data_IF_622491788979
#
_entry.id   IF_622491788979
#
_cell.length_a   1.000
_cell.length_b   1.000
_cell.length_c   1.000
_cell.angle_alpha   90.00
_cell.angle_beta   90.00
_cell.angle_gamma   90.00
#
_symmetry.space_group_name_H-M   'P 1'
#
loop_
_entity.id
_entity.type
_entity.pdbx_description
1 polymer ?
#
# COMPACT_ATOMS: atom_id res chain seq x y z
N UNK A 1 -51.17 -35.37 -65.72
CA UNK A 1 -50.57 -33.89 -66.41
C UNK A 1 -51.40 -32.87 -65.77
N UNK A 2 -51.18 -32.16 -64.25
CA UNK A 2 -51.20 -30.85 -63.79
C UNK A 2 -50.01 -30.30 -62.86
N UNK A 3 -49.05 -29.32 -62.66
CA UNK A 3 -47.94 -29.06 -62.08
C UNK A 3 -48.60 -28.80 -60.74
N UNK A 4 -47.21 -28.90 -59.31
CA UNK A 4 -47.41 -28.45 -58.17
C UNK A 4 -46.33 -27.26 -58.62
N UNK A 5 -46.30 -26.09 -58.00
CA UNK A 5 -46.00 -24.80 -58.18
C UNK A 5 -45.99 -24.98 -56.29
N UNK A 6 -44.48 -24.99 -56.00
CA UNK A 6 -43.93 -24.36 -54.37
C UNK A 6 -43.44 -23.54 -54.78
N UNK A 7 -44.11 -22.33 -53.99
CA UNK A 7 -43.09 -21.32 -53.15
C UNK A 7 -44.12 -20.59 -52.47
N UNK A 8 -43.46 -21.15 -51.47
CA UNK A 8 -43.58 -20.17 -50.40
C UNK A 8 -42.95 -18.66 -50.11
N UNK A 9 -43.74 -17.58 -49.93
CA UNK A 9 -42.50 -16.28 -49.75
C UNK A 9 -43.69 -15.99 -48.87
N UNK A 10 -42.90 -15.97 -47.82
CA UNK A 10 -43.35 -15.79 -46.22
C UNK A 10 -43.37 -14.44 -46.03
N UNK A 11 -44.67 -14.16 -45.68
CA UNK A 11 -44.85 -12.58 -44.49
C UNK A 11 -44.54 -11.07 -44.50
N UNK A 12 -44.61 -10.20 -45.15
CA UNK A 12 -44.36 -8.81 -45.06
C UNK A 12 -44.45 -8.58 -43.45
N UNK A 13 -43.22 -8.44 -42.93
CA UNK A 13 -42.25 -7.25 -42.67
C UNK A 13 -43.75 -6.10 -42.23
N UNK A 14 -43.90 -5.85 -40.93
CA UNK A 14 -44.33 -4.11 -40.23
C UNK A 14 -43.69 -4.59 -38.41
N UNK A 15 -42.85 -4.79 -38.64
CA UNK A 15 -41.69 -3.29 -38.23
C UNK A 15 -42.28 -2.70 -35.99
N UNK A 16 -41.36 -3.67 -35.37
CA UNK A 16 -41.47 -2.98 -33.95
C UNK A 16 -40.38 -1.84 -34.50
N UNK A 17 -41.30 -0.92 -33.43
CA UNK A 17 -40.07 0.38 -33.76
C UNK A 17 -39.22 0.72 -32.73
N UNK A 18 -38.18 0.00 -32.88
CA UNK A 18 -36.45 0.25 -32.59
C UNK A 18 -36.26 1.51 -32.29
N UNK A 19 -36.40 2.20 -30.94
CA UNK A 19 -35.91 3.65 -29.96
C UNK A 19 -34.56 3.32 -30.56
N UNK A 20 -33.54 3.93 -32.05
CA UNK A 20 -32.54 3.74 -32.27
C UNK A 20 -31.77 5.13 -31.06
N UNK A 21 -31.27 4.49 -30.25
CA UNK A 21 -30.52 5.03 -29.32
C UNK A 21 -29.80 5.72 -30.23
N UNK A 22 -29.47 7.30 -30.00
CA UNK A 22 -28.23 8.01 -31.42
C UNK A 22 -26.94 7.61 -29.67
N UNK A 23 -26.29 7.37 -30.57
CA UNK A 23 -24.63 7.68 -29.35
C UNK A 23 -24.56 8.68 -29.96
N UNK A 24 -24.33 10.08 -29.08
CA UNK A 24 -23.78 11.25 -28.43
C UNK A 24 -22.06 10.75 -28.46
N UNK A 25 -21.61 11.48 -29.49
CA UNK A 25 -19.91 11.57 -29.90
C UNK A 25 -19.51 12.65 -29.38
N UNK A 26 -18.53 12.87 -28.54
CA UNK A 26 -17.58 14.12 -28.26
C UNK A 26 -17.23 14.80 -29.30
N UNK A 27 -16.93 15.79 -29.47
CA UNK A 27 -16.17 17.13 -30.40
C UNK A 27 -14.85 16.85 -30.53
N UNK A 28 -14.00 17.09 -31.13
CA UNK A 28 -12.82 17.31 -31.83
C UNK A 28 -12.00 18.31 -30.59
N UNK A 29 -12.41 19.35 -30.46
CA UNK A 29 -12.31 20.74 -29.53
C UNK A 29 -12.53 20.49 -28.11
N UNK A 30 -13.69 19.49 -28.24
CA UNK A 30 -14.10 19.10 -26.81
C UNK A 30 -12.91 18.22 -25.95
N UNK A 31 -12.57 17.13 -26.74
CA UNK A 31 -11.68 16.28 -26.33
C UNK A 31 -9.96 17.64 -26.03
N UNK A 32 -9.66 18.08 -26.94
CA UNK A 32 -8.52 19.31 -27.00
C UNK A 32 -8.66 19.56 -25.68
N UNK A 33 -9.74 20.36 -25.41
CA UNK A 33 -9.90 21.22 -24.22
C UNK A 33 -10.06 20.40 -22.83
N UNK A 34 -10.23 19.39 -22.81
CA UNK A 34 -10.60 18.04 -21.24
C UNK A 34 -9.18 17.98 -21.46
N UNK A 35 -8.33 17.43 -22.76
CA UNK A 35 -6.65 17.02 -22.29
C UNK A 35 -6.47 18.31 -21.73
N UNK A 36 -6.30 19.71 -21.97
CA UNK A 36 -5.69 20.94 -21.76
C UNK A 36 -5.99 20.86 -20.04
N UNK A 37 -7.11 20.62 -19.98
CA UNK A 37 -7.39 21.29 -18.68
C UNK A 37 -7.06 20.05 -17.33
N UNK A 38 -7.19 18.91 -18.13
CA UNK A 38 -6.50 17.38 -17.30
C UNK A 38 -5.28 17.33 -17.14
N UNK A 39 -4.38 18.21 -18.18
CA UNK A 39 -2.73 18.76 -18.14
C UNK A 39 -2.57 19.66 -17.07
N UNK A 40 -3.67 20.65 -16.62
CA UNK A 40 -3.33 21.84 -15.60
C UNK A 40 -3.44 21.41 -14.57
N UNK A 41 -4.39 20.77 -14.01
CA UNK A 41 -4.71 19.54 -12.59
C UNK A 41 -3.48 18.85 -12.90
N UNK A 42 -3.12 17.57 -13.80
CA UNK A 42 -2.06 16.79 -13.09
C UNK A 42 -0.94 17.27 -12.32
N UNK A 43 -0.47 18.66 -13.27
CA UNK A 43 0.41 19.41 -13.00
C UNK A 43 0.30 20.16 -11.71
N UNK A 44 -0.61 19.91 -10.82
CA UNK A 44 -0.61 20.26 -9.55
C UNK A 44 -0.94 19.26 -8.25
N UNK A 45 -1.54 18.11 -9.34
CA UNK A 45 -1.81 17.06 -8.14
C UNK A 45 -0.67 16.35 -7.97
N UNK A 46 0.54 16.21 -8.96
CA UNK A 46 2.04 15.49 -8.53
C UNK A 46 2.85 16.14 -7.75
N UNK A 47 3.06 17.42 -7.44
CA UNK A 47 3.58 17.58 -6.24
C UNK A 47 3.60 17.49 -5.46
N UNK A 48 1.69 17.97 -5.10
CA UNK A 48 1.14 17.49 -3.47
C UNK A 48 1.52 16.47 -2.93
N UNK A 49 1.02 15.11 -3.25
CA UNK A 49 1.08 13.67 -3.27
C UNK A 49 2.56 13.47 -2.70
N UNK A 50 3.66 14.04 -3.00
CA UNK A 50 4.80 13.72 -2.05
C UNK A 50 5.20 14.39 -1.18
N UNK A 51 4.78 15.59 -0.77
CA UNK A 51 4.34 15.86 0.27
C UNK A 51 3.29 15.01 1.49
N UNK A 52 2.59 14.79 0.92
CA UNK A 52 1.49 13.85 1.87
C UNK A 52 2.30 12.31 2.02
N UNK A 53 3.33 11.92 1.11
CA UNK A 53 3.94 10.87 1.16
C UNK A 53 4.87 11.12 2.65
N UNK A 54 5.48 12.04 2.99
CA UNK A 54 6.88 12.49 3.45
C UNK A 54 6.19 12.95 4.68
N UNK A 55 5.35 13.62 4.97
CA UNK A 55 4.08 13.71 6.09
C UNK A 55 3.78 12.42 7.07
N UNK A 56 3.31 11.71 5.69
CA UNK A 56 3.04 10.16 6.41
C UNK A 56 3.97 9.17 6.87
N UNK A 57 5.20 9.20 6.31
CA UNK A 57 6.46 8.48 6.76
C UNK A 57 6.99 9.06 7.69
N UNK A 58 7.15 10.21 7.84
CA UNK A 58 7.39 11.35 9.38
C UNK A 58 6.46 10.67 10.60
N UNK A 59 5.17 10.52 10.42
CA UNK A 59 4.29 10.42 11.22
C UNK A 59 4.03 8.67 11.71
N UNK A 60 4.69 8.10 10.58
CA UNK A 60 4.67 6.25 10.80
C UNK A 60 6.43 6.23 11.55
N UNK A 61 6.87 6.43 11.28
CA UNK A 61 8.48 6.47 11.89
C UNK A 61 7.97 7.21 13.35
N UNK A 62 7.45 7.73 13.79
CA UNK A 62 7.46 8.28 15.12
C UNK A 62 6.30 7.49 16.00
N UNK A 63 5.30 7.04 15.40
CA UNK A 63 4.32 5.59 15.62
C UNK A 63 4.88 4.61 16.17
N UNK A 64 6.36 4.12 15.05
CA UNK A 64 7.02 3.01 15.66
C UNK A 64 8.00 2.92 16.12
N UNK A 65 8.82 4.31 16.33
CA UNK A 65 9.43 4.78 17.89
C UNK A 65 8.39 4.04 19.01
N UNK A 66 6.66 4.93 19.16
CA UNK A 66 5.92 4.87 20.03
C UNK A 66 6.11 3.21 20.67
N UNK A 67 5.32 2.51 19.39
CA UNK A 67 5.46 1.30 19.80
C UNK A 67 6.37 0.20 19.85
N UNK A 68 7.52 0.36 19.98
CA UNK A 68 8.84 0.11 20.05
C UNK A 68 9.11 0.76 21.65
N UNK A 69 9.29 1.98 22.25
CA UNK A 69 8.86 2.06 23.32
C UNK A 69 8.22 1.37 24.30
N UNK A 70 6.35 1.40 23.85
CA UNK A 70 5.49 0.46 24.59
C UNK A 70 6.04 -1.09 24.86
N UNK A 71 6.55 -1.72 23.98
CA UNK A 71 6.53 -3.05 23.60
C UNK A 71 8.07 -2.80 25.30
N UNK A 72 9.10 -2.32 24.77
CA UNK A 72 10.22 -2.31 25.47
C UNK A 72 9.44 -2.03 26.93
N UNK A 73 9.01 -1.40 27.52
CA UNK A 73 8.22 -1.12 29.09
C UNK A 73 7.84 -2.03 29.31
N UNK A 74 6.79 -2.76 28.59
CA UNK A 74 5.80 -3.80 28.93
C UNK A 74 6.28 -4.70 29.16
N UNK A 75 7.65 -5.32 28.18
CA UNK A 75 8.61 -6.04 28.63
C UNK A 75 9.57 -6.23 29.82
N UNK A 76 9.96 -5.13 30.28
CA UNK A 76 11.06 -4.46 31.29
C UNK A 76 9.90 -5.19 32.55
N UNK A 77 8.59 -4.17 32.48
CA UNK A 77 8.00 -4.39 33.57
C UNK A 77 8.15 -5.95 33.96
N UNK A 78 6.92 -6.74 32.58
CA UNK A 78 7.18 -7.86 32.85
C UNK A 78 7.69 -9.00 33.41
N UNK A 79 9.20 -8.81 32.90
CA UNK A 79 10.59 -9.51 32.90
C UNK A 79 11.20 -9.33 34.18
N UNK A 80 11.06 -7.52 35.05
CA UNK A 80 12.57 -7.14 35.26
C UNK A 80 13.37 -6.74 35.39
N UNK A 81 13.45 -7.33 33.67
CA UNK A 81 14.96 -6.81 33.46
C UNK A 81 15.39 -5.01 32.82
N UNK A 82 16.97 -5.29 32.73
CA UNK A 82 16.94 -4.02 31.40
C UNK A 82 16.34 -4.27 29.92
N UNK A 83 15.78 -3.66 29.49
CA UNK A 83 15.43 -3.77 27.93
C UNK A 83 15.89 -2.51 27.21
N UNK A 84 16.76 -3.05 26.58
CA UNK A 84 17.55 -1.61 25.40
C UNK A 84 15.92 -1.74 24.25
N UNK A 85 16.10 -0.62 23.71
CA UNK A 85 15.88 -0.03 21.95
C UNK A 85 16.31 0.39 21.12
N UNK A 86 16.90 0.33 20.10
CA UNK A 86 18.41 0.46 19.61
C UNK A 86 17.69 0.67 18.08
N UNK A 87 18.33 1.70 17.18
CA UNK A 87 18.27 1.42 15.75
C UNK A 87 19.16 0.68 15.15
N UNK A 88 18.53 -0.09 14.26
CA UNK A 88 19.49 -1.12 13.64
C UNK A 88 19.39 -0.78 11.90
N UNK A 89 20.60 -1.19 11.33
CA UNK A 89 20.18 -1.35 9.66
C UNK A 89 19.73 -2.74 9.14
N UNK A 90 19.69 -3.84 9.96
CA UNK A 90 19.02 -4.98 9.46
C UNK A 90 18.40 -5.88 10.87
N UNK A 91 17.19 -5.50 11.24
CA UNK A 91 16.74 -5.73 12.35
C UNK A 91 15.83 -6.67 12.03
N UNK A 92 15.75 -7.74 11.03
CA UNK A 92 15.50 -8.98 10.83
C UNK A 92 16.60 -10.11 10.72
N UNK A 93 17.86 -9.54 10.67
CA UNK A 93 19.08 -10.45 10.58
C UNK A 93 18.84 -11.69 11.81
N UNK A 94 19.96 -13.14 11.70
CA UNK A 94 20.29 -13.53 12.76
C UNK A 94 20.26 -13.15 13.88
N UNK A 95 21.34 -11.78 14.01
CA UNK A 95 22.08 -11.24 15.43
C UNK A 95 22.06 -10.00 14.84
N UNK A 96 20.74 -9.04 15.09
CA UNK A 96 20.76 -7.86 14.84
C UNK A 96 21.54 -7.08 15.54
N UNK A 97 22.05 -5.81 15.05
CA UNK A 97 23.11 -5.24 15.57
C UNK A 97 22.42 -3.68 15.69
N UNK A 98 22.92 -2.81 17.20
CA UNK A 98 22.50 -1.81 16.96
C UNK A 98 23.05 -0.88 15.96
N UNK A 99 22.89 -0.11 15.11
CA UNK A 99 23.70 0.66 14.53
C UNK A 99 23.67 1.75 14.17
N UNK A 100 24.13 3.24 13.67
CA UNK A 100 23.93 4.51 14.07
C UNK A 100 23.90 5.10 12.52
N UNK A 101 24.32 4.54 12.01
CA UNK A 101 24.51 4.82 10.31
C UNK A 101 23.03 4.21 9.75
N UNK A 102 23.18 3.51 8.97
CA UNK A 102 21.63 3.18 7.77
C UNK A 102 20.82 2.78 9.29
N UNK A 103 19.16 3.26 8.64
CA UNK A 103 17.96 2.96 9.50
C UNK A 103 17.08 1.78 8.94
N UNK A 104 17.25 0.92 8.83
CA UNK A 104 15.70 0.05 8.64
C UNK A 104 14.75 -0.25 9.47
N UNK A 105 15.11 0.11 10.82
CA UNK A 105 14.09 -0.03 11.99
C UNK A 105 14.70 -0.25 13.37
N UNK A 106 13.33 -0.34 14.18
CA UNK A 106 14.03 -0.38 15.81
C UNK A 106 13.91 -2.10 16.09
N UNK A 107 15.09 -2.41 17.14
CA UNK A 107 14.84 -3.41 17.89
C UNK A 107 14.60 -3.67 19.19
N UNK A 108 13.90 -4.16 19.89
CA UNK A 108 14.10 -3.98 21.53
C UNK A 108 14.60 -5.24 22.40
N UNK A 109 14.90 -5.52 22.65
CA UNK A 109 16.17 -6.99 23.42
C UNK A 109 15.85 -6.43 24.88
N UNK A 110 16.13 -7.99 25.70
CA UNK A 110 16.60 -7.64 26.82
C UNK A 110 17.90 -7.60 26.87
N UNK A 111 18.89 -6.91 27.90
CA UNK A 111 20.22 -6.43 27.96
C UNK A 111 20.17 -6.99 29.43
N UNK A 112 20.95 -8.37 29.06
CA UNK A 112 21.46 -9.22 30.36
C UNK A 112 23.48 -9.03 30.51
N UNK A 113 23.63 -8.59 29.37
CA UNK A 113 25.00 -9.07 29.23
C UNK A 113 25.81 -7.41 29.54
N UNK A 114 24.94 -6.13 29.32
CA UNK A 114 25.07 -4.92 29.76
C UNK A 114 26.20 -4.71 28.04
N UNK A 115 25.97 -5.53 27.22
CA UNK A 115 27.08 -5.28 25.80
C UNK A 115 26.02 -5.02 24.78
N UNK A 116 25.29 -4.10 24.65
CA UNK A 116 24.29 -3.53 23.44
C UNK A 116 24.30 -4.58 22.44
N UNK A 117 24.66 -5.89 22.44
CA UNK A 117 24.31 -6.62 21.54
C UNK A 117 23.09 -7.49 21.74
N UNK A 118 22.46 -7.35 20.41
CA UNK A 118 20.75 -8.78 20.53
C UNK A 118 21.95 -10.28 20.03
N UNK A 119 21.76 -10.57 21.12
CA UNK A 119 22.61 -11.97 20.53
C UNK A 119 21.42 -13.35 21.06
N UNK A 120 21.13 -13.71 19.82
CA UNK A 120 20.21 -14.74 20.10
C UNK A 120 20.23 -15.96 21.54
N UNK A 121 19.50 -15.96 22.33
CA UNK A 121 19.75 -16.44 23.57
C UNK A 121 19.10 -18.08 22.63
N UNK A 122 19.97 -19.14 23.27
CA UNK A 122 19.25 -20.76 22.78
C UNK A 122 18.46 -21.19 23.67
N UNK A 123 17.82 -20.42 24.38
CA UNK A 123 16.97 -20.26 25.37
C UNK A 123 15.55 -19.75 25.04
N UNK A 124 15.07 -19.82 24.00
CA UNK A 124 13.61 -19.62 23.53
C UNK A 124 13.23 -18.62 23.68
N UNK A 125 13.97 -17.55 24.56
CA UNK A 125 13.00 -16.25 24.93
C UNK A 125 13.87 -14.70 24.74
N UNK A 126 14.02 -14.12 23.14
CA UNK A 126 13.65 -12.42 23.68
C UNK A 126 13.92 -12.25 22.06
N UNK A 127 12.88 -12.07 20.89
CA UNK A 127 13.02 -11.70 19.94
C UNK A 127 12.19 -10.48 19.38
N UNK A 128 11.80 -9.54 20.00
CA UNK A 128 10.57 -8.78 20.28
C UNK A 128 11.25 -7.76 18.90
N UNK A 129 11.34 -7.75 17.70
CA UNK A 129 11.32 -6.66 16.62
C UNK A 129 10.17 -6.07 16.88
N UNK A 130 9.88 -4.92 17.16
CA UNK A 130 8.45 -4.12 17.39
C UNK A 130 8.68 -3.94 15.91
N UNK A 131 7.25 -3.78 15.50
CA UNK A 131 6.88 -3.88 14.02
C UNK A 131 5.60 -2.68 13.69
#
# INVERSE_FOLDING_TARGET
MMPEENMLVTDRSSAASASVRTQRGFTLTELLVTVAVAGVLAMMAVPNMRSFVQNNRLSSASNDLLRSFNLARTEAIKHQTNVVVCASAAPTSAAPTCSYGAFNGWIVFQDTNNLITASRSSSGTCFLTAR
#
